data_IF_705774729763
#
_entry.id   IF_705774729763
#
_cell.length_a   1.000
_cell.length_b   1.000
_cell.length_c   1.000
_cell.angle_alpha   90.00
_cell.angle_beta   90.00
_cell.angle_gamma   90.00
#
_symmetry.space_group_name_H-M   'P 1'
#
loop_
_entity.id
_entity.type
_entity.pdbx_description
1 polymer ?
#
# COMPACT_ATOMS: atom_id res chain seq x y z
N UNK A 1 1.93 -16.15 -17.92
CA UNK A 1 3.40 -16.27 -17.21
C UNK A 1 4.41 -16.33 -17.91
N UNK A 2 4.50 -17.03 -18.56
CA UNK A 2 5.73 -16.99 -19.72
C UNK A 2 6.26 -15.56 -20.26
N UNK A 3 5.03 -15.00 -20.40
CA UNK A 3 6.07 -13.47 -21.02
C UNK A 3 6.55 -12.92 -19.77
N UNK A 4 6.00 -12.68 -18.79
CA UNK A 4 6.07 -12.40 -17.53
C UNK A 4 7.71 -12.68 -17.26
N UNK A 5 8.10 -13.76 -17.49
CA UNK A 5 9.52 -14.14 -17.59
C UNK A 5 10.20 -14.01 -18.42
N UNK A 6 9.97 -13.69 -19.56
CA UNK A 6 10.56 -12.97 -20.84
C UNK A 6 11.16 -11.42 -20.44
N UNK A 7 10.18 -11.01 -19.59
CA UNK A 7 10.25 -9.52 -19.58
C UNK A 7 11.16 -9.10 -18.73
N UNK A 8 10.81 -10.33 -17.68
CA UNK A 8 11.72 -10.00 -16.53
C UNK A 8 13.57 -10.33 -17.12
N UNK A 9 13.83 -10.86 -17.76
CA UNK A 9 15.03 -11.17 -18.31
C UNK A 9 15.52 -10.32 -19.25
N UNK A 10 15.02 -9.01 -19.62
CA UNK A 10 15.07 -8.19 -20.35
C UNK A 10 14.68 -8.10 -21.84
N UNK A 11 13.88 -9.34 -22.25
CA UNK A 11 13.67 -9.30 -23.64
C UNK A 11 11.93 -8.60 -23.48
N UNK A 12 11.53 -7.78 -25.06
CA UNK A 12 10.27 -7.04 -25.16
C UNK A 12 9.23 -7.93 -25.28
N UNK A 13 8.23 -7.88 -24.20
CA UNK A 13 6.86 -8.71 -24.70
C UNK A 13 5.92 -8.04 -24.46
N UNK A 14 6.08 -6.76 -25.18
CA UNK A 14 4.81 -5.57 -25.76
C UNK A 14 3.66 -6.42 -25.82
N UNK A 15 3.71 -7.19 -26.93
CA UNK A 15 2.71 -8.39 -27.62
C UNK A 15 1.32 -8.99 -26.44
N UNK A 16 2.14 -8.96 -24.95
CA UNK A 16 1.81 -9.56 -23.93
C UNK A 16 0.74 -8.46 -22.90
N UNK A 17 1.18 -6.81 -23.32
CA UNK A 17 0.45 -6.11 -22.38
C UNK A 17 -1.19 -5.69 -22.10
N UNK A 18 -1.43 -5.93 -23.46
CA UNK A 18 -3.12 -5.89 -23.70
C UNK A 18 -3.99 -7.07 -23.66
N UNK A 19 -3.01 -8.28 -23.29
CA UNK A 19 -3.37 -9.84 -22.56
C UNK A 19 -3.54 -9.76 -21.20
N UNK A 20 -2.55 -8.65 -20.69
CA UNK A 20 -2.22 -8.53 -19.00
C UNK A 20 -3.39 -7.58 -18.70
N UNK A 21 -3.76 -7.13 -19.48
CA UNK A 21 -4.93 -5.82 -19.46
C UNK A 21 -6.15 -6.29 -19.11
N UNK A 22 -6.46 -7.13 -20.07
CA UNK A 22 -7.96 -8.27 -19.99
C UNK A 22 -7.91 -8.91 -18.98
N UNK A 23 -7.03 -9.72 -18.80
CA UNK A 23 -6.98 -11.14 -17.64
C UNK A 23 -7.30 -9.82 -16.28
N UNK A 24 -7.03 -8.60 -16.01
CA UNK A 24 -7.51 -8.24 -14.76
C UNK A 24 -9.14 -8.15 -14.60
N UNK A 25 -9.47 -8.69 -15.65
CA UNK A 25 -11.24 -8.30 -16.02
C UNK A 25 -11.93 -9.96 -15.95
N UNK A 26 -11.08 -10.71 -15.39
CA UNK A 26 -11.39 -12.15 -15.50
C UNK A 26 -12.37 -12.22 -14.40
N UNK A 27 -13.28 -13.45 -14.57
CA UNK A 27 -14.35 -13.81 -13.02
C UNK A 27 -13.08 -14.94 -12.30
N UNK A 28 -12.16 -15.38 -12.61
CA UNK A 28 -11.23 -16.35 -12.00
C UNK A 28 -10.13 -15.31 -11.31
N UNK A 29 -10.49 -15.45 -10.07
CA UNK A 29 -9.59 -14.58 -8.82
C UNK A 29 -7.69 -14.82 -8.88
N UNK A 30 -7.90 -16.55 -9.42
CA UNK A 30 -5.84 -16.57 -9.67
C UNK A 30 -5.36 -15.89 -10.86
N UNK A 31 -6.75 -16.07 -12.25
CA UNK A 31 -5.99 -15.80 -13.64
C UNK A 31 -5.97 -14.01 -13.35
N UNK A 32 -6.98 -13.41 -12.62
CA UNK A 32 -7.24 -12.05 -12.32
C UNK A 32 -5.89 -11.44 -11.63
N UNK A 33 -5.41 -12.47 -10.25
CA UNK A 33 -4.40 -11.63 -9.56
C UNK A 33 -2.99 -12.05 -10.61
N UNK A 34 -3.13 -12.93 -11.72
CA UNK A 34 -2.05 -13.27 -12.81
C UNK A 34 -1.88 -11.65 -13.65
N UNK A 35 -2.95 -11.42 -13.76
CA UNK A 35 -3.33 -9.69 -14.76
C UNK A 35 -3.01 -8.86 -13.92
N UNK A 36 -3.27 -8.85 -13.37
CA UNK A 36 -2.58 -7.55 -11.74
C UNK A 36 -1.31 -7.46 -11.95
N UNK A 37 -0.55 -8.44 -11.78
CA UNK A 37 0.59 -8.82 -11.29
C UNK A 37 1.72 -8.86 -12.76
N UNK A 38 1.05 -8.97 -14.13
CA UNK A 38 1.49 -8.95 -15.17
C UNK A 38 1.46 -7.48 -15.53
N UNK A 39 0.65 -6.64 -15.36
CA UNK A 39 -0.08 -5.39 -15.62
C UNK A 39 0.99 -4.54 -14.62
N UNK A 40 1.27 -4.64 -13.74
CA UNK A 40 2.08 -4.00 -12.41
C UNK A 40 3.62 -3.97 -13.50
N UNK A 41 4.33 -4.81 -13.93
CA UNK A 41 5.59 -5.37 -14.64
C UNK A 41 5.54 -4.83 -15.95
N UNK A 42 4.75 -4.64 -16.83
CA UNK A 42 4.83 -4.24 -18.14
C UNK A 42 4.43 -3.15 -18.36
N UNK A 43 3.60 -2.56 -17.86
CA UNK A 43 2.66 -1.07 -18.12
C UNK A 43 3.43 -0.26 -17.07
N UNK A 44 4.06 0.87 -17.57
CA UNK A 44 4.76 2.12 -17.73
C UNK A 44 3.63 2.81 -17.09
N UNK A 45 4.05 3.84 -15.26
CA UNK A 45 2.79 4.67 -15.03
C UNK A 45 2.16 5.78 -16.05
N UNK A 46 2.93 6.79 -16.80
CA UNK A 46 2.97 6.71 -17.89
C UNK A 46 2.15 6.29 -19.02
N UNK A 47 1.83 4.99 -19.23
CA UNK A 47 0.84 4.44 -20.45
C UNK A 47 -0.26 4.51 -20.49
N UNK A 48 -1.16 4.98 -21.33
CA UNK A 48 -2.70 5.12 -21.95
C UNK A 48 -2.96 3.60 -21.27
N UNK A 49 -2.69 2.84 -21.53
CA UNK A 49 -3.18 1.61 -21.21
C UNK A 49 -3.79 1.78 -19.71
N UNK A 50 -3.33 2.55 -18.51
CA UNK A 50 -3.93 2.48 -17.49
C UNK A 50 -5.05 2.61 -17.12
N UNK A 51 -5.57 3.47 -18.18
CA UNK A 51 -6.82 4.18 -17.98
C UNK A 51 -8.23 3.25 -18.24
N UNK A 52 -7.54 2.10 -19.30
CA UNK A 52 -8.33 1.05 -19.50
C UNK A 52 -8.73 -0.14 -18.36
N UNK A 53 -7.54 0.05 -17.07
CA UNK A 53 -7.38 -0.54 -15.75
C UNK A 53 -8.76 0.47 -14.94
N UNK A 54 -8.91 1.72 -14.63
CA UNK A 54 -9.34 2.15 -13.72
C UNK A 54 -10.61 1.62 -13.23
N UNK A 55 -11.79 1.91 -14.24
CA UNK A 55 -12.49 0.71 -14.08
C UNK A 55 -12.81 -0.28 -13.37
N UNK A 56 -12.09 -1.00 -13.77
CA UNK A 56 -11.70 -2.34 -13.58
C UNK A 56 -11.32 -2.16 -11.76
N UNK A 57 -10.10 -1.44 -11.82
CA UNK A 57 -9.52 -1.33 -10.30
C UNK A 57 -10.68 -0.54 -9.01
N UNK A 58 -11.50 0.18 -9.62
CA UNK A 58 -12.54 0.97 -9.15
C UNK A 58 -13.28 -0.17 -8.69
N UNK A 59 -13.73 -1.25 -9.34
CA UNK A 59 -14.86 -2.12 -8.94
C UNK A 59 -13.92 -3.51 -8.20
N UNK A 60 -13.38 -3.43 -8.17
CA UNK A 60 -12.03 -4.34 -7.22
C UNK A 60 -11.66 -4.21 -6.29
N UNK A 61 -11.90 -2.45 -6.22
CA UNK A 61 -11.47 -2.07 -4.81
C UNK A 61 -13.31 -1.78 -3.51
N UNK A 62 -14.00 -2.45 -4.20
CA UNK A 62 -15.41 -2.03 -3.67
C UNK A 62 -15.62 -3.25 -3.53
N UNK A 63 -15.13 -4.65 -3.89
CA UNK A 63 -15.56 -6.26 -3.69
C UNK A 63 -15.54 -6.81 -2.31
N UNK A 64 -16.35 -7.34 -2.20
CA UNK A 64 -16.34 -8.41 -1.12
C UNK A 64 -15.43 -9.42 -1.04
N UNK A 65 -14.61 -9.46 -1.71
CA UNK A 65 -13.57 -10.67 -2.25
C UNK A 65 -12.34 -9.95 -1.68
N UNK A 66 -11.38 -10.26 -0.49
CA UNK A 66 -10.25 -9.38 0.39
C UNK A 66 -9.35 -9.61 -0.76
N UNK A 67 -9.03 -10.74 -1.97
CA UNK A 67 -7.93 -10.79 -2.79
C UNK A 67 -7.78 -10.08 -3.77
N UNK A 68 -8.86 -9.91 -4.25
CA UNK A 68 -9.02 -8.79 -5.28
C UNK A 68 -9.26 -7.57 -4.85
N UNK A 69 -9.54 -7.04 -3.60
CA UNK A 69 -8.99 -5.80 -3.36
C UNK A 69 -7.27 -5.52 -3.27
N UNK A 70 -6.73 -6.48 -2.60
CA UNK A 70 -5.27 -6.41 -2.36
C UNK A 70 -4.96 -7.11 -3.92
N UNK A 71 -5.25 -7.04 -4.55
CA UNK A 71 -4.77 -7.41 -5.85
C UNK A 71 -4.22 -6.29 -6.81
N UNK A 72 -5.23 -5.23 -6.37
CA UNK A 72 -6.03 -4.00 -7.24
C UNK A 72 -5.11 -2.93 -6.53
N UNK A 73 -4.79 -3.23 -4.64
CA UNK A 73 -3.96 -2.40 -4.54
C UNK A 73 -2.26 -2.28 -4.57
N UNK A 74 -2.21 -4.07 -4.78
CA UNK A 74 -0.43 -3.85 -5.33
C UNK A 74 -0.80 -3.38 -6.44
N UNK A 75 -1.81 -3.24 -7.41
CA UNK A 75 -1.14 -2.66 -8.83
C UNK A 75 -1.20 -1.12 -8.35
N UNK A 76 -1.81 -0.36 -8.04
CA UNK A 76 -2.41 0.65 -7.71
C UNK A 76 -0.43 1.09 -7.05
N UNK A 77 -0.31 -0.02 -6.07
CA UNK A 77 1.00 0.85 -5.67
C UNK A 77 2.20 0.86 -6.40
N UNK A 78 2.20 0.45 -7.76
CA UNK A 78 3.52 0.51 -8.89
C UNK A 78 2.38 1.48 -9.64
N UNK A 79 1.29 1.42 -10.38
CA UNK A 79 0.95 2.04 -11.29
C UNK A 79 -0.35 3.21 -10.88
N UNK A 80 0.85 4.28 -10.39
CA UNK A 80 0.36 5.32 -9.74
C UNK A 80 0.32 6.67 -10.44
N UNK A 81 -0.24 7.37 -11.22
CA UNK A 81 -0.62 8.81 -11.92
C UNK A 81 -1.72 9.75 -11.29
N UNK A 82 -1.52 11.01 -11.68
CA UNK A 82 -2.15 11.89 -11.53
C UNK A 82 -4.44 11.34 -11.70
N UNK A 83 -4.36 10.91 -12.90
CA UNK A 83 -5.24 10.14 -13.00
C UNK A 83 -6.14 9.14 -12.64
N UNK A 84 -5.17 8.04 -12.10
CA UNK A 84 -5.40 6.84 -11.26
C UNK A 84 -6.10 7.75 -10.06
N UNK A 85 -4.86 8.30 -9.38
CA UNK A 85 -4.91 9.32 -8.04
C UNK A 85 -6.53 9.74 -8.17
N UNK A 86 -7.01 11.11 -9.27
CA UNK A 86 -8.31 10.90 -8.76
C UNK A 86 -9.38 10.60 -8.97
N UNK A 87 -8.86 9.40 -9.89
CA UNK A 87 -10.42 8.48 -10.16
C UNK A 87 -10.46 7.33 -8.69
N UNK A 88 -9.41 7.07 -7.99
CA UNK A 88 -9.96 5.87 -6.81
C UNK A 88 -9.43 6.25 -5.27
N UNK A 89 -8.54 7.63 -4.91
CA UNK A 89 -8.58 8.10 -3.88
C UNK A 89 -9.48 7.84 -2.53
N UNK A 90 -10.83 8.05 -2.94
CA UNK A 90 -12.12 8.39 -2.12
C UNK A 90 -11.86 6.58 -2.06
N UNK A 91 -11.80 6.16 -3.19
CA UNK A 91 -12.17 4.20 -2.85
C UNK A 91 -10.88 3.76 -1.23
N UNK A 92 -9.90 4.02 -2.00
CA UNK A 92 -8.81 3.81 -1.27
C UNK A 92 -8.47 4.30 0.13
N UNK A 93 -9.09 6.04 -0.41
CA UNK A 93 -9.42 6.67 1.15
C UNK A 93 -10.23 5.67 2.46
N UNK A 94 -11.39 5.11 1.62
CA UNK A 94 -12.38 4.50 2.28
C UNK A 94 -11.71 2.76 3.15
N UNK A 95 -11.04 2.73 2.69
CA UNK A 95 -10.20 1.13 2.82
C UNK A 95 -9.16 1.28 4.07
N UNK A 96 -8.93 2.51 4.24
CA UNK A 96 -8.10 2.74 5.88
C UNK A 96 -9.38 1.90 6.81
N UNK A 97 -10.36 1.89 6.90
CA UNK A 97 -11.22 1.81 8.34
C UNK A 97 -11.73 -0.10 7.89
N UNK A 98 -11.26 -0.22 6.97
CA UNK A 98 -11.84 -1.65 6.18
C UNK A 98 -11.67 -2.95 7.76
N UNK A 99 -12.09 -4.04 7.93
CA UNK A 99 -12.04 -5.19 8.78
C UNK A 99 -10.64 -5.74 8.96
N UNK A 100 -10.49 -5.96 7.23
CA UNK A 100 -9.55 -6.72 7.37
C UNK A 100 -8.04 -6.28 7.60
N UNK A 101 -6.71 -6.13 8.31
CA UNK A 101 -5.82 -6.02 8.34
C UNK A 101 -4.95 -5.38 7.19
N UNK A 102 -4.42 -6.63 6.03
CA UNK A 102 -3.89 -6.34 4.83
C UNK A 102 -4.18 -5.46 4.08
N UNK A 103 -5.52 -4.95 3.72
CA UNK A 103 -6.33 -3.95 3.43
C UNK A 103 -6.08 -3.22 3.94
N UNK A 104 -6.14 -2.77 5.14
CA UNK A 104 -5.50 -1.31 5.89
C UNK A 104 -4.18 -0.82 5.57
N UNK A 105 -3.20 -1.86 5.36
CA UNK A 105 -1.97 -1.81 5.10
C UNK A 105 -1.50 -1.66 4.09
N UNK A 106 -2.60 -1.91 3.19
CA UNK A 106 -2.07 -1.36 1.90
C UNK A 106 -2.77 -0.48 1.20
N UNK A 107 -3.74 0.02 1.61
CA UNK A 107 -4.46 0.87 1.82
C UNK A 107 -3.81 2.57 1.58
N UNK A 108 -3.10 2.43 2.91
CA UNK A 108 -1.70 3.14 3.98
C UNK A 108 -0.52 2.97 2.69
N UNK A 109 -0.22 2.06 1.80
CA UNK A 109 0.98 2.40 1.30
C UNK A 109 0.61 3.21 -0.04
N UNK A 110 -0.53 2.77 -0.66
CA UNK A 110 -0.79 3.20 -1.98
C UNK A 110 -1.46 5.08 -1.69
N UNK A 111 -2.04 4.72 -0.52
CA UNK A 111 -2.32 6.80 -0.33
C UNK A 111 -0.99 7.63 0.08
N UNK A 112 0.21 6.61 0.58
CA UNK A 112 1.62 7.45 0.77
C UNK A 112 1.90 7.97 -0.54
N UNK A 113 1.88 6.61 -1.89
CA UNK A 113 2.28 7.09 -3.07
C UNK A 113 1.76 8.39 -3.72
N UNK A 114 0.61 7.95 -3.40
CA UNK A 114 -0.24 9.22 -3.87
C UNK A 114 -0.36 11.02 -3.41
N UNK A 115 0.22 10.87 -1.70
CA UNK A 115 0.41 11.99 -1.42
C UNK A 115 1.73 12.36 -1.58
N UNK A 116 2.54 11.53 -2.57
CA UNK A 116 4.19 12.12 -3.19
C UNK A 116 3.37 12.42 -4.34
N UNK A 117 2.87 12.29 -4.95
CA UNK A 117 2.41 12.59 -6.22
C UNK A 117 1.42 14.10 -6.01
N UNK A 118 0.53 14.10 -5.49
CA UNK A 118 -0.24 15.33 -5.34
C UNK A 118 -0.49 15.40 -3.85
N UNK A 119 -0.22 16.29 -2.76
CA UNK A 119 -0.72 16.25 -1.06
C UNK A 119 -2.52 15.63 -1.04
N UNK A 120 -2.84 15.51 -0.70
CA UNK A 120 -3.77 15.20 0.19
C UNK A 120 -4.38 15.54 1.28
N UNK A 121 -5.82 16.23 1.19
CA UNK A 121 -6.46 16.91 1.93
C UNK A 121 -6.55 16.10 3.29
N UNK A 122 -6.13 16.78 4.52
CA UNK A 122 -6.79 15.51 5.37
C UNK A 122 -6.05 14.43 5.82
N UNK A 123 -4.76 14.13 4.84
CA UNK A 123 -3.51 13.36 4.97
C UNK A 123 -3.04 12.80 6.31
N UNK A 124 -2.62 14.23 6.76
CA UNK A 124 -1.88 13.25 8.43
C UNK A 124 -2.65 12.82 9.24
N UNK A 125 -4.12 13.63 9.44
CA UNK A 125 -5.19 13.07 10.54
C UNK A 125 -5.43 11.82 10.56
N UNK A 126 -5.20 11.14 8.78
CA UNK A 126 -5.41 9.91 8.57
C UNK A 126 -4.79 8.72 9.06
N UNK A 127 -3.48 9.17 8.62
CA UNK A 127 -1.62 8.46 8.96
C UNK A 127 -1.69 8.55 10.36
N UNK A 128 -2.42 9.75 11.44
CA UNK A 128 -2.25 9.47 12.87
C UNK A 128 -2.88 8.64 13.22
N UNK A 129 -4.37 8.68 12.69
CA UNK A 129 -5.18 7.37 12.97
C UNK A 129 -4.61 5.89 12.54
N UNK A 130 -3.94 5.68 11.64
CA UNK A 130 -3.44 3.92 11.28
C UNK A 130 -2.01 4.15 12.21
N UNK A 131 -1.80 5.26 12.74
CA UNK A 131 -0.59 4.80 13.40
C UNK A 131 -0.55 3.99 14.93
N UNK A 132 -2.44 4.77 15.59
CA UNK A 132 -2.71 3.72 16.54
C UNK A 132 -3.31 2.79 15.99
N UNK A 133 -3.46 2.10 14.78
CA UNK A 133 -4.08 0.80 14.47
C UNK A 133 -3.78 -0.09 15.26
N UNK A 134 -4.61 -1.36 15.43
CA UNK A 134 -4.45 -2.42 16.41
C UNK A 134 -3.61 -3.43 15.85
N UNK A 135 -3.36 -3.40 14.57
CA UNK A 135 -2.41 -4.26 13.33
C UNK A 135 -0.83 -3.81 13.88
N UNK A 136 0.02 -4.02 14.02
CA UNK A 136 1.38 -3.72 13.80
C UNK A 136 2.11 -3.15 12.48
N UNK A 137 1.09 -4.03 11.63
CA UNK A 137 1.76 -3.66 10.06
C UNK A 137 1.69 -3.11 9.37
N UNK A 138 0.00 -2.26 10.17
CA UNK A 138 -0.32 -0.55 9.69
C UNK A 138 0.46 0.29 10.31
N UNK A 139 0.19 0.19 11.29
CA UNK A 139 1.59 1.09 12.26
C UNK A 139 2.59 1.40 11.92
N UNK A 140 3.07 0.32 11.71
CA UNK A 140 4.55 0.17 10.96
C UNK A 140 4.60 0.83 9.62
N UNK A 141 3.71 0.65 8.75
CA UNK A 141 3.49 1.41 7.41
C UNK A 141 3.85 3.20 7.66
N UNK A 142 2.37 3.70 8.58
CA UNK A 142 2.26 4.66 8.96
C UNK A 142 3.55 5.37 9.67
N UNK A 143 4.58 4.57 10.34
CA UNK A 143 5.43 5.15 11.10
C UNK A 143 6.95 5.56 9.80
N UNK A 144 6.45 4.94 8.49
CA UNK A 144 7.43 5.36 7.62
C UNK A 144 7.10 7.01 6.99
N UNK A 145 5.80 7.21 6.80
CA UNK A 145 5.25 8.54 6.79
C UNK A 145 5.68 9.48 7.48
N UNK A 146 5.94 9.04 8.82
CA UNK A 146 6.04 9.95 9.92
C UNK A 146 7.52 10.04 9.85
N UNK A 147 8.12 9.10 10.05
CA UNK A 147 9.68 9.50 9.97
C UNK A 147 10.18 10.42 8.33
N UNK A 148 10.13 10.51 7.55
CA UNK A 148 9.92 11.55 6.17
C UNK A 148 9.67 12.85 6.27
N UNK A 149 8.17 12.50 6.94
CA UNK A 149 7.69 14.23 7.35
C UNK A 149 8.48 15.01 8.77
N UNK A 150 8.71 14.04 10.00
CA UNK A 150 9.65 14.64 10.51
C UNK A 150 10.99 14.73 10.82
N UNK A 151 11.83 14.02 9.78
CA UNK A 151 12.57 14.46 9.08
C UNK A 151 12.89 16.22 8.26
N UNK A 152 12.12 16.53 7.65
CA UNK A 152 11.57 17.66 7.23
C UNK A 152 11.37 18.79 8.13
N UNK A 153 10.28 18.46 9.29
CA UNK A 153 9.61 19.51 10.18
C UNK A 153 9.09 18.67 11.43
N UNK A 154 10.26 18.83 11.68
CA UNK A 154 10.37 18.14 13.83
C UNK A 154 9.11 18.96 14.77
N UNK A 155 8.94 20.03 14.18
CA UNK A 155 8.42 21.03 15.31
C UNK A 155 6.91 20.80 15.08
N UNK A 156 6.52 20.65 13.83
CA UNK A 156 5.00 20.25 13.84
C UNK A 156 4.68 18.75 14.23
N UNK A 157 5.60 18.03 14.99
CA UNK A 157 4.96 16.15 15.30
C UNK A 157 5.37 16.15 16.16
N UNK A 158 5.89 17.32 17.55
CA UNK A 158 6.26 16.73 18.68
C UNK A 158 5.06 16.40 19.56
N UNK A 159 3.93 16.75 19.08
CA UNK A 159 2.71 15.87 19.58
C UNK A 159 2.50 14.78 19.94
N UNK A 160 3.53 13.85 18.93
CA UNK A 160 3.47 12.37 18.71
C UNK A 160 4.36 11.89 19.32
N UNK A 161 5.58 12.73 20.18
CA UNK A 161 6.25 11.65 21.30
C UNK A 161 5.80 11.10 21.60
N UNK A 162 4.95 11.45 22.49
CA UNK A 162 4.77 10.62 23.55
C UNK A 162 3.57 9.29 22.90
N UNK A 163 3.13 9.01 22.21
CA UNK A 163 2.44 8.38 20.85
C UNK A 163 4.15 6.79 20.81
N UNK A 164 4.66 7.76 19.96
CA UNK A 164 5.85 6.42 19.54
C UNK A 164 6.18 6.26 21.06
N UNK A 165 6.19 6.96 22.06
CA UNK A 165 6.93 6.32 23.80
C UNK A 165 6.28 4.87 24.50
N UNK A 166 5.09 5.42 23.95
CA UNK A 166 3.85 4.14 24.08
C UNK A 166 4.18 3.21 23.37
N UNK A 167 4.23 3.44 22.40
CA UNK A 167 4.47 2.39 21.08
C UNK A 167 5.75 1.52 21.37
N UNK A 168 7.20 1.94 21.65
CA UNK A 168 8.21 1.01 22.26
C UNK A 168 8.17 0.29 23.54
N UNK A 169 7.47 1.53 24.36
CA UNK A 169 6.97 0.20 25.69
C UNK A 169 6.01 -1.04 25.86
N UNK A 170 4.77 -0.83 24.74
CA UNK A 170 4.20 -1.95 24.38
C UNK A 170 4.83 -2.78 23.96
N UNK A 171 5.86 -2.65 22.76
CA UNK A 171 6.61 -3.38 21.91
C UNK A 171 7.96 -4.22 23.35
N UNK A 172 8.55 -3.22 24.56
CA UNK A 172 9.52 -4.29 25.16
C UNK A 172 8.70 -4.80 26.13
N UNK A 173 7.21 -4.63 26.55
CA UNK A 173 6.52 -5.61 27.72
C UNK A 173 5.80 -6.57 26.53
N UNK A 174 6.22 -7.17 25.16
CA UNK A 174 5.71 -7.78 24.24
C UNK A 174 4.19 -8.18 24.52
N UNK A 175 3.57 -6.94 24.31
CA UNK A 175 1.84 -7.05 24.08
C UNK A 175 1.89 -7.25 22.70
N UNK A 176 2.76 -7.15 21.73
CA UNK A 176 2.26 -7.24 19.95
C UNK A 176 2.49 -8.67 19.91
N UNK A 177 1.75 -9.66 19.27
CA UNK A 177 1.87 -10.71 18.65
C UNK A 177 2.59 -11.39 18.56
N UNK A 178 3.49 -12.27 18.88
CA UNK A 178 4.55 -13.41 18.67
C UNK A 178 4.85 -13.02 17.33
N UNK A 179 4.46 -13.28 16.54
CA UNK A 179 4.32 -13.52 14.94
C UNK A 179 5.28 -11.97 14.54
N UNK A 180 5.20 -11.00 14.91
CA UNK A 180 6.58 -9.69 15.13
C UNK A 180 7.72 -9.84 15.98
N UNK A 181 7.96 -11.17 16.67
CA UNK A 181 8.76 -11.58 17.24
C UNK A 181 9.98 -12.30 16.36
N UNK A 182 11.35 -11.54 15.91
CA UNK A 182 12.66 -11.96 15.21
C UNK A 182 13.94 -12.23 15.89
N UNK A 183 14.09 -13.20 15.87
CA UNK A 183 15.38 -14.05 16.82
C UNK A 183 15.14 -13.51 18.19
N UNK A 184 14.00 -13.66 19.02
CA UNK A 184 13.33 -13.16 20.07
C UNK A 184 13.70 -11.79 20.68
N UNK A 185 13.75 -11.19 19.27
CA UNK A 185 13.48 -9.38 19.52
C UNK A 185 11.84 -9.04 19.01
N UNK A 186 11.60 -8.37 19.92
CA UNK A 186 10.12 -8.00 19.50
C UNK A 186 9.99 -7.36 18.77
N UNK A 187 9.38 -7.09 17.14
CA UNK A 187 9.14 -6.09 16.14
C UNK A 187 10.73 -5.18 16.53
N UNK A 188 11.99 -5.64 15.77
CA UNK A 188 12.80 -4.79 16.15
C UNK A 188 12.51 -4.13 14.91
N UNK A 189 12.14 -4.02 13.47
CA UNK A 189 12.04 -3.09 12.10
C UNK A 189 11.28 -1.54 12.38
N UNK A 190 9.77 -2.07 14.16
CA UNK A 190 9.22 -1.03 14.43
C UNK A 190 9.96 -0.09 15.42
N UNK A 191 11.67 -0.58 16.32
CA UNK A 191 11.77 0.03 17.16
C UNK A 191 12.69 0.84 16.27
N UNK A 192 13.44 -0.13 15.39
CA UNK A 192 14.42 0.69 14.75
C UNK A 192 14.25 2.10 13.89
N UNK A 193 12.66 1.95 13.46
CA UNK A 193 11.88 3.06 12.86
C UNK A 193 11.58 4.65 13.97
N UNK A 194 10.64 3.72 14.53
CA UNK A 194 10.66 4.71 15.83
C UNK A 194 11.73 5.81 16.68
N UNK A 195 12.89 4.79 16.60
CA UNK A 195 14.49 5.39 17.40
C UNK A 195 15.00 5.93 16.07
N UNK A 196 14.72 6.35 14.90
CA UNK A 196 15.03 6.93 13.72
C UNK A 196 14.25 8.37 14.03
N UNK A 197 12.89 8.41 14.19
CA UNK A 197 12.74 9.41 14.89
C UNK A 197 13.02 10.35 15.74
#
# INVERSE_FOLDING_TARGET
IRAIYVEMLGHDASFAHIYAVNLTQSKNILVKRIGYLAASLFIDENSEMIILMISTMQKDLQSRNHLEVIAALNCLSKLSNASVMMAVSDAVMSLLEHTHEMIRKKAVMVLLKFNQIQPLEGFDVKMKKSLCDKDPSVMACALNYFLDQIKKSPDNYLDLVNHFIVIIKQIIEHRLPRDYDYHRLPAPWIQTRILEI
#
